data_IF_774445468388
#
_entry.id   IF_774445468388
#
_cell.length_a   1.000
_cell.length_b   1.000
_cell.length_c   1.000
_cell.angle_alpha   90.00
_cell.angle_beta   90.00
_cell.angle_gamma   90.00
#
_symmetry.space_group_name_H-M   'P 1'
#
loop_
_entity.id
_entity.type
_entity.pdbx_description
1 polymer ?
#
# COMPACT_ATOMS: atom_id res chain seq x y z
N UNK A 1 -21.01 -3.71 -13.30
CA UNK A 1 -20.80 -2.72 -12.73
C UNK A 1 -19.12 -2.23 -13.02
N UNK A 2 -18.83 -1.59 -13.23
CA UNK A 2 -16.79 -1.14 -13.23
C UNK A 2 -16.66 -0.54 -12.53
N UNK A 3 -15.38 -1.36 -11.46
CA UNK A 3 -14.49 -0.35 -10.52
C UNK A 3 -13.28 -0.03 -11.32
N UNK A 4 -13.17 1.31 -11.24
CA UNK A 4 -11.98 2.04 -11.33
C UNK A 4 -10.71 1.97 -10.03
N UNK A 5 -9.89 1.57 -9.80
CA UNK A 5 -8.79 1.76 -8.81
C UNK A 5 -7.54 2.18 -9.24
N UNK A 6 -6.93 3.26 -8.38
CA UNK A 6 -5.97 3.41 -8.12
C UNK A 6 -4.68 2.76 -7.93
N UNK A 7 -3.82 2.04 -7.99
CA UNK A 7 -2.87 1.26 -7.75
C UNK A 7 -1.36 1.84 -7.46
N UNK A 8 -0.71 2.03 -6.16
CA UNK A 8 0.71 2.68 -6.09
C UNK A 8 1.13 2.08 -4.98
N UNK A 9 2.36 2.10 -4.88
CA UNK A 9 3.56 1.88 -3.90
C UNK A 9 4.46 2.31 -3.21
N UNK A 10 4.95 2.04 -2.60
CA UNK A 10 7.03 2.52 -2.14
C UNK A 10 7.20 3.72 -2.35
N UNK A 11 6.28 4.95 -1.34
CA UNK A 11 6.12 5.89 -1.47
C UNK A 11 7.36 6.44 -0.49
N UNK A 12 8.25 5.65 0.20
CA UNK A 12 9.32 6.00 1.21
C UNK A 12 9.52 7.59 1.81
N UNK A 13 8.35 8.12 2.14
CA UNK A 13 8.45 9.27 2.60
C UNK A 13 8.96 9.40 3.55
N UNK A 14 10.16 10.04 3.61
CA UNK A 14 11.40 10.51 4.79
C UNK A 14 12.44 10.22 4.19
N UNK A 15 12.63 9.23 3.06
CA UNK A 15 14.06 9.35 2.09
C UNK A 15 14.87 10.19 2.38
N UNK A 16 16.29 10.32 3.18
CA UNK A 16 17.14 11.36 3.40
C UNK A 16 17.99 11.68 1.88
N UNK A 17 18.06 10.87 0.54
CA UNK A 17 18.95 10.90 0.16
C UNK A 17 20.17 11.44 0.09
N UNK A 18 20.88 11.11 1.17
CA UNK A 18 21.84 11.74 1.72
C UNK A 18 23.43 11.61 0.48
N UNK A 19 23.71 10.42 -0.26
CA UNK A 19 24.19 10.26 -1.20
C UNK A 19 24.15 11.54 -2.64
N UNK A 20 23.52 12.03 -2.32
CA UNK A 20 23.37 13.26 -3.48
C UNK A 20 23.23 14.44 -2.87
N UNK A 21 24.65 15.18 -3.67
CA UNK A 21 24.97 16.49 -2.64
C UNK A 21 24.21 17.65 -2.70
N UNK A 22 24.47 18.87 -2.12
CA UNK A 22 23.43 19.94 -2.08
C UNK A 22 22.20 19.93 -2.31
N UNK A 23 21.09 20.75 -2.85
CA UNK A 23 19.96 20.89 -2.89
C UNK A 23 19.14 19.95 -3.59
N UNK A 24 20.03 19.37 -4.78
CA UNK A 24 19.49 18.39 -5.76
C UNK A 24 18.36 17.07 -4.49
N UNK A 25 18.99 16.87 -3.12
CA UNK A 25 18.33 16.00 -2.14
C UNK A 25 16.67 16.92 -1.68
N UNK A 26 17.50 18.12 -1.21
CA UNK A 26 16.08 18.49 -1.32
C UNK A 26 14.78 18.56 -2.13
N UNK A 27 15.44 18.84 -3.58
CA UNK A 27 14.03 19.07 -4.38
C UNK A 27 13.68 17.44 -4.36
N UNK A 28 14.39 16.22 -4.35
CA UNK A 28 14.10 14.81 -4.61
C UNK A 28 13.03 14.57 -3.55
N UNK A 29 13.40 14.75 -1.83
CA UNK A 29 12.68 14.54 -1.05
C UNK A 29 11.21 15.79 -1.34
N UNK A 30 11.17 16.69 -1.78
CA UNK A 30 10.11 17.87 -2.19
C UNK A 30 9.39 17.19 -2.92
N UNK A 31 9.65 16.50 -4.31
CA UNK A 31 9.19 16.06 -5.09
C UNK A 31 8.03 14.83 -5.11
N UNK A 32 8.96 13.71 -3.93
CA UNK A 32 8.13 12.61 -3.70
C UNK A 32 6.63 13.08 -3.13
N UNK A 33 6.72 14.14 -2.09
CA UNK A 33 5.12 14.34 -1.77
C UNK A 33 4.51 15.14 -3.12
N UNK A 34 4.88 16.04 -3.81
CA UNK A 34 4.22 16.62 -5.12
C UNK A 34 3.73 15.05 -5.62
N UNK A 35 4.46 14.38 -5.90
CA UNK A 35 3.76 12.80 -6.39
C UNK A 35 3.03 12.76 -5.98
N UNK A 36 2.69 12.53 -4.45
CA UNK A 36 1.19 11.86 -4.08
C UNK A 36 -0.04 12.90 -4.18
N UNK A 37 0.42 14.16 -4.55
CA UNK A 37 -0.49 15.12 -4.55
C UNK A 37 -0.89 14.96 -5.88
N UNK A 38 0.12 14.28 -6.71
CA UNK A 38 -0.60 14.78 -8.79
C UNK A 38 -1.21 12.98 -8.43
N UNK A 39 -0.82 11.96 -7.56
CA UNK A 39 -1.91 10.92 -7.36
C UNK A 39 -3.14 10.98 -7.16
N UNK A 40 -3.27 12.09 -6.13
CA UNK A 40 -4.65 12.50 -5.51
C UNK A 40 -5.38 13.25 -6.33
N UNK A 41 -4.46 14.09 -7.14
CA UNK A 41 -5.23 14.70 -8.53
C UNK A 41 -5.87 14.10 -9.17
N UNK A 42 -4.60 13.18 -9.67
CA UNK A 42 -5.30 11.77 -10.90
C UNK A 42 -6.63 11.17 -10.46
N UNK A 43 -6.04 11.18 -9.07
CA UNK A 43 -7.67 9.67 -8.63
C UNK A 43 -8.95 10.39 -8.80
N UNK A 44 -8.38 12.02 -8.27
CA UNK A 44 -10.30 12.65 -8.69
C UNK A 44 -10.63 12.96 -9.65
N UNK A 45 -9.54 13.27 -11.09
CA UNK A 45 -9.62 13.82 -12.64
C UNK A 45 -10.40 12.68 -12.99
N UNK A 46 -9.49 11.43 -12.73
CA UNK A 46 -10.06 9.41 -13.08
C UNK A 46 -11.57 9.05 -12.63
N UNK A 47 -11.83 10.26 -11.46
CA UNK A 47 -13.12 9.22 -11.12
C UNK A 47 -12.87 7.61 -10.22
N UNK A 48 -11.85 7.63 -9.64
CA UNK A 48 -11.70 6.46 -9.38
C UNK A 48 -12.28 6.20 -7.90
N UNK A 49 -12.76 4.83 -8.12
CA UNK A 49 -13.92 4.24 -6.79
C UNK A 49 -12.51 4.41 -5.32
N UNK A 50 -11.45 4.00 -5.73
CA UNK A 50 -10.54 3.75 -4.43
C UNK A 50 -9.12 3.96 -4.52
N UNK A 51 -8.06 4.75 -4.10
CA UNK A 51 -6.61 4.09 -4.10
C UNK A 51 -6.23 3.24 -3.02
N UNK A 52 -5.50 2.24 -3.73
CA UNK A 52 -4.54 1.43 -2.90
C UNK A 52 -3.19 1.78 -3.28
N UNK A 53 -2.83 1.64 -1.62
CA UNK A 53 -1.32 1.69 -1.28
C UNK A 53 -0.97 0.56 -1.10
N UNK A 54 -0.10 0.11 -1.86
CA UNK A 54 0.57 -1.50 -1.56
C UNK A 54 1.74 -1.36 -0.52
N UNK A 55 1.62 -0.84 0.37
CA UNK A 55 2.90 -0.62 1.60
C UNK A 55 4.33 0.48 0.87
N UNK A 56 5.11 0.45 2.18
CA UNK A 56 6.18 1.28 2.15
C UNK A 56 5.86 2.69 1.84
N UNK A 57 4.75 3.22 2.45
CA UNK A 57 4.50 4.29 2.66
C UNK A 57 5.43 5.53 3.20
N UNK A 58 5.85 5.22 4.34
CA UNK A 58 7.39 5.87 4.87
C UNK A 58 8.85 5.01 5.01
N UNK A 59 9.66 5.79 4.71
CA UNK A 59 10.81 5.32 4.75
C UNK A 59 11.54 4.63 5.58
N UNK A 60 10.74 4.80 7.27
CA UNK A 60 10.68 4.04 7.81
C UNK A 60 10.31 4.68 8.97
N UNK A 61 10.01 3.54 10.18
CA UNK A 61 8.98 4.04 11.27
C UNK A 61 9.67 5.24 12.32
N UNK A 62 10.86 6.10 12.27
CA UNK A 62 11.30 6.99 12.66
C UNK A 62 11.23 8.50 11.88
N UNK A 63 10.50 8.63 10.91
CA UNK A 63 9.97 9.85 10.11
C UNK A 63 9.63 10.67 11.45
N UNK A 64 9.73 12.06 11.29
CA UNK A 64 8.96 13.27 12.04
C UNK A 64 7.55 13.11 12.21
N UNK A 65 6.85 13.89 13.11
CA UNK A 65 5.62 14.07 13.33
C UNK A 65 5.50 15.06 11.97
N UNK A 66 6.22 15.97 11.93
CA UNK A 66 5.96 16.90 10.91
C UNK A 66 6.15 16.41 9.35
N UNK A 67 6.74 15.11 9.31
CA UNK A 67 6.73 14.09 7.41
C UNK A 67 5.38 13.43 7.83
N UNK A 68 5.14 12.88 8.79
CA UNK A 68 3.41 12.18 9.11
C UNK A 68 1.86 13.60 8.34
N UNK A 69 2.33 14.47 8.96
CA UNK A 69 1.11 15.64 8.43
C UNK A 69 1.12 16.07 7.39
N UNK A 70 2.22 16.53 6.90
CA UNK A 70 2.49 16.45 5.35
C UNK A 70 2.56 15.72 4.40
N UNK A 71 2.23 14.30 4.82
CA UNK A 71 1.81 13.31 3.74
C UNK A 71 0.37 12.90 3.85
N UNK A 72 -0.13 13.33 5.09
CA UNK A 72 -1.89 12.74 5.47
C UNK A 72 -2.42 14.37 4.35
N UNK A 73 -1.39 15.59 4.51
CA UNK A 73 -2.52 16.44 4.14
C UNK A 73 -1.84 16.51 2.43
N UNK A 74 -1.09 16.09 2.06
CA UNK A 74 -1.30 15.63 0.15
C UNK A 74 -1.98 14.89 -0.51
N UNK A 75 -2.84 13.80 0.74
CA UNK A 75 -3.71 13.37 0.35
C UNK A 75 -5.16 13.82 -0.46
N UNK A 76 -5.25 15.01 0.26
CA UNK A 76 -6.39 15.79 0.31
C UNK A 76 -7.28 16.61 -1.00
N UNK A 77 -6.53 16.14 -1.95
CA UNK A 77 -6.74 16.13 -3.83
C UNK A 77 -8.04 14.73 -3.63
N UNK A 78 -8.07 14.12 -3.28
CA UNK A 78 -8.93 13.40 -3.59
C UNK A 78 -9.94 12.59 -2.53
N UNK A 79 -11.57 13.22 -2.70
CA UNK A 79 -12.28 12.80 -1.59
C UNK A 79 -12.60 11.48 -1.62
N UNK A 80 -12.35 10.41 -2.49
CA UNK A 80 -13.01 9.03 -1.68
C UNK A 80 -11.74 8.61 -1.14
N UNK A 81 -11.89 6.84 -1.19
CA UNK A 81 -11.28 6.33 0.37
C UNK A 81 -9.93 6.01 -0.53
N UNK A 82 -8.61 6.04 0.52
CA UNK A 82 -7.08 5.61 0.53
C UNK A 82 -7.39 4.61 1.41
N UNK A 83 -6.85 3.10 0.90
CA UNK A 83 -6.11 2.42 1.69
C UNK A 83 -4.63 2.57 1.73
N UNK A 84 -3.93 2.62 2.73
CA UNK A 84 -2.50 2.59 3.27
C UNK A 84 -2.51 1.45 3.99
N UNK A 85 -1.61 0.71 3.34
CA UNK A 85 -0.96 -0.88 4.25
C UNK A 85 0.79 -0.65 4.56
N UNK A 86 0.88 -0.91 5.64
CA UNK A 86 2.41 -1.22 6.24
C UNK A 86 3.66 -2.21 5.02
N UNK A 87 4.17 -1.61 4.43
CA UNK A 87 5.43 -2.81 4.07
C UNK A 87 6.83 -2.52 5.16
N UNK A 88 7.83 -2.98 4.50
CA UNK A 88 8.78 -4.02 5.40
C UNK A 88 9.29 -2.59 5.82
N UNK A 89 9.16 -1.08 5.71
CA UNK A 89 10.31 -0.41 5.71
C UNK A 89 9.54 0.70 6.83
N UNK A 90 8.11 0.35 6.75
CA UNK A 90 7.22 1.09 8.20
C UNK A 90 6.21 0.09 9.07
N UNK A 91 6.79 -1.09 8.86
CA UNK A 91 6.06 -2.56 9.48
C UNK A 91 5.34 -1.77 10.66
N UNK A 92 3.99 -2.19 11.01
CA UNK A 92 2.96 -1.47 11.97
C UNK A 92 3.42 -2.15 13.05
N UNK A 93 4.65 -1.73 13.95
CA UNK A 93 5.34 -2.00 14.74
C UNK A 93 3.96 -1.56 16.07
N UNK A 94 4.26 -2.41 17.15
CA UNK A 94 3.99 -1.43 18.10
C UNK A 94 4.05 0.40 18.34
N UNK A 95 5.17 0.76 18.46
CA UNK A 95 5.95 2.21 18.00
C UNK A 95 6.38 2.00 16.97
N UNK A 96 5.32 2.28 15.81
CA UNK A 96 5.40 3.20 14.71
C UNK A 96 5.05 4.06 13.79
N UNK A 97 5.01 4.35 12.39
CA UNK A 97 4.89 5.81 12.13
C UNK A 97 3.18 5.73 12.33
N UNK A 98 2.61 4.24 11.98
CA UNK A 98 0.99 4.63 11.94
C UNK A 98 0.57 4.26 13.48
N UNK A 99 1.37 3.76 14.66
CA UNK A 99 0.54 4.33 16.01
C UNK A 99 0.54 5.55 16.29
N UNK A 100 1.98 6.26 15.64
CA UNK A 100 1.69 7.82 15.67
C UNK A 100 1.05 8.78 15.16
N UNK A 101 0.31 8.32 13.56
CA UNK A 101 -0.48 9.03 13.11
C UNK A 101 -2.33 8.59 13.95
N UNK A 102 -2.28 7.36 14.81
CA UNK A 102 -3.46 7.54 15.20
C UNK A 102 -3.48 8.40 16.44
N UNK A 103 -2.41 8.76 17.20
CA UNK A 103 -2.18 8.87 18.21
C UNK A 103 -2.19 10.93 18.28
N UNK A 104 -1.56 11.16 16.82
CA UNK A 104 -1.56 12.48 15.96
C UNK A 104 -2.63 13.25 16.25
N UNK A 105 -3.98 12.22 16.23
CA UNK A 105 -5.75 12.07 15.34
C UNK A 105 -5.70 13.27 13.60
N UNK A 106 -4.15 12.91 13.06
CA UNK A 106 -4.29 13.36 11.70
C UNK A 106 -4.54 12.91 10.78
N UNK A 107 -5.02 11.65 10.92
CA UNK A 107 -5.95 10.84 9.42
C UNK A 107 -7.04 11.64 9.05
N UNK A 108 -7.06 11.68 8.20
CA UNK A 108 -8.34 12.01 7.52
C UNK A 108 -9.22 10.97 7.41
N UNK A 109 -11.21 11.22 7.24
CA UNK A 109 -11.69 10.30 7.40
C UNK A 109 -11.71 9.24 6.42
N UNK A 110 -11.19 9.55 5.46
CA UNK A 110 -11.44 9.14 3.94
C UNK A 110 -9.94 8.52 4.12
N UNK A 111 -9.27 8.37 4.75
CA UNK A 111 -8.51 7.36 4.59
C UNK A 111 -7.81 6.06 5.65
N UNK A 112 -7.87 5.30 5.35
CA UNK A 112 -7.68 3.65 6.14
C UNK A 112 -6.25 3.01 6.28
N UNK A 113 -5.71 3.16 7.41
CA UNK A 113 -4.83 2.75 7.66
C UNK A 113 -5.20 0.91 7.83
N UNK A 114 -4.88 0.42 7.15
CA UNK A 114 -4.78 -1.00 6.98
C UNK A 114 -4.02 -1.64 8.09
N UNK A 115 -3.79 -1.67 9.02
CA UNK A 115 -2.85 -1.95 9.73
C UNK A 115 -2.65 -3.45 10.40
N UNK A 116 -3.96 -3.94 10.17
CA UNK A 116 -4.72 -5.40 11.25
C UNK A 116 -5.19 -6.38 9.67
N UNK A 117 -4.92 -7.66 9.60
CA UNK A 117 -5.90 -8.33 8.82
C UNK A 117 -7.19 -8.47 9.29
N UNK A 118 -8.00 -8.25 7.77
CA UNK A 118 -9.24 -8.34 7.63
C UNK A 118 -10.09 -7.70 6.61
N UNK A 119 -10.97 -8.01 6.15
CA UNK A 119 -12.27 -7.51 5.32
C UNK A 119 -12.02 -6.05 5.47
N UNK A 120 -11.67 -5.50 4.52
CA UNK A 120 -12.20 -3.71 4.11
C UNK A 120 -13.47 -3.44 3.19
N UNK A 121 -14.66 -3.27 3.76
CA UNK A 121 -15.48 -3.15 2.46
C UNK A 121 -15.67 -1.78 2.06
N UNK A 122 -15.84 -1.27 1.01
CA UNK A 122 -15.80 -0.28 0.49
C UNK A 122 -16.78 0.21 -1.00
N UNK A 123 -17.03 1.13 -1.10
CA UNK A 123 -17.86 1.50 -2.11
C UNK A 123 -19.42 1.01 -2.33
N UNK A 124 -20.08 0.91 -0.84
CA UNK A 124 -21.53 0.53 -0.39
C UNK A 124 -21.55 -1.10 -0.59
N UNK A 125 -20.60 -1.26 -0.17
CA UNK A 125 -20.45 -3.32 -0.29
C UNK A 125 -19.97 -4.12 -1.63
N UNK A 126 -19.45 -2.97 -3.32
CA UNK A 126 -18.99 -3.77 -4.09
C UNK A 126 -17.69 -3.82 -4.23
N UNK A 127 -16.59 -3.34 -3.38
CA UNK A 127 -14.85 -3.75 -3.16
C UNK A 127 -15.11 -4.43 -1.64
N UNK A 128 -14.23 -5.69 -1.89
CA UNK A 128 -13.59 -6.17 -0.19
C UNK A 128 -12.25 -6.03 -0.46
N UNK A 129 -11.75 -5.14 0.11
CA UNK A 129 -10.14 -5.27 0.16
C UNK A 129 -9.73 -5.86 1.45
N UNK A 130 -8.82 -6.57 0.77
CA UNK A 130 -7.92 -7.96 1.79
C UNK A 130 -6.54 -7.56 2.40
N UNK A 131 -6.43 -6.69 3.23
CA UNK A 131 -4.76 -6.01 3.73
C UNK A 131 -4.19 -7.33 4.07
N UNK A 132 -2.83 -7.51 3.49
CA UNK A 132 -1.97 -8.45 4.51
C UNK A 132 -0.73 -7.31 5.07
N UNK A 133 -1.22 -6.89 5.97
CA UNK A 133 -0.26 -6.12 6.80
C UNK A 133 1.10 -6.69 6.91
N UNK A 134 2.58 -6.06 6.92
CA UNK A 134 3.40 -6.24 7.52
C UNK A 134 3.69 -5.92 8.86
N UNK A 135 3.68 -6.57 9.77
CA UNK A 135 4.17 -6.70 11.37
C UNK A 135 5.47 -6.54 12.21
N UNK A 136 5.97 -6.62 11.15
CA UNK A 136 7.90 -6.65 11.60
C UNK A 136 8.53 -6.48 9.45
N UNK A 137 9.66 -6.60 9.84
CA UNK A 137 10.68 -6.22 8.66
C UNK A 137 10.51 -7.29 7.80
N UNK A 138 10.50 -8.42 8.56
CA UNK A 138 11.03 -9.51 7.31
C UNK A 138 9.96 -10.72 8.06
N UNK A 139 9.17 -11.27 7.39
CA UNK A 139 8.26 -12.32 7.47
C UNK A 139 8.43 -13.73 6.68
N UNK A 140 8.33 -14.23 7.65
CA UNK A 140 8.62 -15.81 6.71
C UNK A 140 7.56 -16.90 6.30
N UNK A 141 6.13 -16.16 6.76
CA UNK A 141 5.13 -17.01 5.88
C UNK A 141 4.57 -15.61 5.08
N UNK A 142 4.07 -16.34 4.37
CA UNK A 142 3.10 -15.67 3.71
C UNK A 142 1.36 -15.60 4.21
N UNK A 143 1.28 -14.26 4.78
CA UNK A 143 0.37 -13.50 5.43
C UNK A 143 -1.02 -13.01 4.60
N UNK A 144 -0.80 -13.21 3.13
CA UNK A 144 -1.94 -13.70 2.18
C UNK A 144 -2.86 -15.08 3.01
N UNK A 145 -2.34 -16.03 3.07
CA UNK A 145 -2.88 -17.09 3.21
C UNK A 145 -4.02 -16.79 3.84
N UNK A 146 -4.53 -16.12 4.88
CA UNK A 146 -6.01 -15.88 5.36
C UNK A 146 -7.21 -15.05 4.22
N UNK A 147 -6.65 -14.89 3.39
CA UNK A 147 -7.42 -14.31 2.52
C UNK A 147 -8.04 -15.84 1.39
N UNK A 148 -7.93 -17.15 1.38
CA UNK A 148 -8.59 -18.32 0.86
C UNK A 148 -9.75 -18.32 2.23
N UNK A 149 -9.91 -17.90 3.15
CA UNK A 149 -10.95 -18.00 4.16
C UNK A 149 -11.93 -17.19 4.32
N UNK A 150 -11.56 -15.84 3.65
CA UNK A 150 -12.94 -14.74 3.86
C UNK A 150 -13.86 -15.22 2.66
N UNK A 151 -15.16 -15.07 2.99
CA UNK A 151 -15.81 -14.72 2.31
C UNK A 151 -16.69 -13.63 2.18
N UNK A 152 -17.43 -13.19 0.55
CA UNK A 152 -17.36 -12.46 0.15
C UNK A 152 -18.97 -12.67 -0.33
N UNK A 153 -20.28 -11.45 -0.29
CA UNK A 153 -21.13 -12.07 -1.30
C UNK A 153 -21.30 -11.89 -2.39
N UNK A 154 -22.29 -12.34 -3.44
CA UNK A 154 -22.36 -12.17 -4.92
C UNK A 154 -22.02 -11.31 -5.47
N UNK A 155 -21.13 -10.81 -6.54
CA UNK A 155 -20.89 -9.52 -7.46
C UNK A 155 -19.83 -8.63 -6.62
N UNK A 156 -19.52 -8.93 -5.28
CA UNK A 156 -18.28 -8.46 -4.95
C UNK A 156 -17.00 -8.49 -5.57
N UNK A 157 -16.25 -6.79 -5.97
CA UNK A 157 -14.94 -7.33 -6.44
C UNK A 157 -14.10 -7.59 -4.76
N UNK A 158 -12.88 -8.64 -5.45
CA UNK A 158 -12.08 -9.19 -3.93
C UNK A 158 -10.92 -8.75 -5.05
N UNK A 159 -10.22 -7.36 -3.85
CA UNK A 159 -9.00 -7.53 -4.40
C UNK A 159 -7.90 -7.34 -3.01
N UNK A 160 -6.98 -8.56 -3.34
CA UNK A 160 -5.72 -8.38 -2.23
C UNK A 160 -4.88 -7.03 -2.20
N UNK A 161 -4.57 -7.06 -1.03
CA UNK A 161 -3.57 -6.03 -0.83
C UNK A 161 -2.22 -6.25 0.06
N UNK A 162 -1.11 -6.66 -0.78
CA UNK A 162 -0.02 -6.59 -0.05
C UNK A 162 1.29 -6.17 -0.85
N UNK A 163 2.40 -6.42 0.40
CA UNK A 163 3.54 -6.06 0.31
C UNK A 163 4.89 -6.97 0.28
N UNK A 164 5.30 -7.56 -0.44
CA UNK A 164 6.50 -8.47 -0.79
C UNK A 164 6.95 -9.30 -1.45
N UNK A 165 7.82 -10.32 -1.56
CA UNK A 165 8.35 -10.88 -2.93
C UNK A 165 7.32 -12.41 -3.36
N UNK A 166 6.79 -12.13 -4.57
CA UNK A 166 6.05 -13.27 -5.50
C UNK A 166 7.18 -14.74 -5.54
N UNK A 167 6.14 -15.76 -4.92
CA UNK A 167 7.47 -16.54 -5.07
C UNK A 167 7.54 -17.15 -6.58
N UNK A 168 8.59 -17.97 -6.96
CA UNK A 168 8.97 -18.71 -7.97
C UNK A 168 9.07 -17.49 -9.48
N UNK A 169 8.98 -16.12 -9.07
CA UNK A 169 8.39 -15.18 -10.58
C UNK A 169 9.14 -14.46 -10.61
N UNK A 170 10.19 -14.08 -9.07
CA UNK A 170 11.74 -12.64 -9.02
C UNK A 170 12.52 -13.63 -9.39
N UNK A 171 13.97 -13.16 -9.36
CA UNK A 171 15.16 -13.25 -9.97
C UNK A 171 15.65 -14.02 -8.17
N UNK A 172 16.39 -15.10 -8.61
CA UNK A 172 16.85 -15.81 -7.22
C UNK A 172 17.86 -14.96 -6.04
N UNK A 173 18.10 -13.72 -6.57
CA UNK A 173 18.81 -13.12 -6.21
C UNK A 173 18.13 -12.27 -5.26
N UNK A 174 16.87 -12.23 -5.34
CA UNK A 174 16.23 -10.97 -4.46
C UNK A 174 15.45 -12.29 -2.84
N UNK A 175 16.35 -12.08 -2.03
CA UNK A 175 16.02 -13.11 -0.95
C UNK A 175 14.41 -13.24 -0.40
N UNK A 176 14.08 -14.00 -0.29
CA UNK A 176 12.05 -14.04 -0.54
C UNK A 176 12.11 -13.70 0.58
N UNK A 177 12.31 -12.45 1.45
CA UNK A 177 11.61 -11.78 2.16
C UNK A 177 9.87 -11.67 2.19
N UNK A 178 9.54 -11.40 3.07
CA UNK A 178 7.74 -12.00 2.92
C UNK A 178 7.04 -11.95 1.36
N UNK A 179 7.20 -13.37 1.83
CA UNK A 179 6.66 -14.47 0.49
C UNK A 179 5.21 -14.44 0.42
N UNK A 180 4.69 -14.49 -0.82
CA UNK A 180 2.80 -14.23 -0.99
C UNK A 180 3.30 -15.58 -2.24
N UNK A 181 2.18 -16.22 -2.37
CA UNK A 181 1.93 -17.44 -3.17
C UNK A 181 2.09 -16.91 -4.45
N UNK A 182 2.62 -17.52 -5.57
CA UNK A 182 2.25 -17.21 -7.32
C UNK A 182 0.65 -17.40 -7.74
N UNK A 183 0.30 -18.20 -7.00
CA UNK A 183 -1.55 -18.78 -6.78
C UNK A 183 -2.65 -18.10 -6.26
N UNK A 184 -1.83 -16.75 -5.51
CA UNK A 184 -2.74 -16.13 -4.64
C UNK A 184 -3.98 -15.75 -5.26
N UNK A 185 -3.81 -14.88 -6.35
CA UNK A 185 -4.93 -14.49 -6.57
C UNK A 185 -6.27 -15.73 -7.17
N UNK A 186 -6.01 -16.82 -7.58
CA UNK A 186 -6.77 -17.82 -7.81
C UNK A 186 -6.94 -18.19 -6.55
N UNK A 187 -6.49 -19.06 -5.53
CA UNK A 187 -6.68 -19.99 -4.60
C UNK A 187 -7.49 -18.62 -3.98
N UNK A 188 -7.47 -17.33 -3.59
CA UNK A 188 -8.63 -16.48 -2.82
C UNK A 188 -9.60 -16.11 -3.40
N UNK A 189 -9.80 -16.36 -5.08
CA UNK A 189 -11.12 -16.10 -5.63
C UNK A 189 -10.31 -14.62 -5.79
N UNK A 190 -9.30 -14.47 -5.92
CA UNK A 190 -9.29 -12.20 -6.24
C UNK A 190 -9.45 -12.32 -8.00
N UNK A 191 -10.35 -10.78 -7.78
CA UNK A 191 -10.42 -10.32 -9.37
C UNK A 191 -8.96 -9.21 -9.50
N UNK A 192 -8.60 -8.96 -8.28
CA UNK A 192 -6.99 -8.52 -8.02
C UNK A 192 -6.10 -8.55 -7.13
N UNK A 193 -5.23 -8.66 -7.13
CA UNK A 193 -3.77 -8.72 -6.57
C UNK A 193 -3.04 -7.07 -6.40
N UNK A 194 -3.05 -6.85 -5.66
CA UNK A 194 -2.33 -4.87 -5.52
C UNK A 194 -1.14 -5.48 -4.70
N UNK A 195 0.09 -5.52 -5.47
CA UNK A 195 1.38 -5.56 -4.36
C UNK A 195 2.30 -4.06 -4.54
N UNK A 196 3.10 -4.55 -3.60
CA UNK A 196 4.65 -3.65 -3.26
C UNK A 196 5.45 -4.40 -3.01
N UNK A 197 6.95 -3.55 -2.79
CA UNK A 197 8.17 -4.08 -2.22
C UNK A 197 9.24 -4.18 -4.09
N UNK A 198 8.42 -4.18 -5.62
CA UNK A 198 9.42 -4.44 -6.21
C UNK A 198 9.38 -2.86 -7.07
N UNK A 199 9.77 -2.08 -7.12
CA UNK A 199 10.14 -0.99 -7.59
C UNK A 199 9.85 -0.71 -9.09
N UNK A 200 8.71 -0.99 -9.41
CA UNK A 200 8.28 -0.73 -11.20
C UNK A 200 6.95 -1.55 -11.38
N UNK A 201 6.35 -0.88 -12.43
CA UNK A 201 5.07 -1.52 -12.72
C UNK A 201 5.28 -2.61 -13.11
N UNK A 202 4.87 -4.24 -13.31
CA UNK A 202 4.63 -5.39 -13.05
C UNK A 202 3.87 -6.54 -12.83
N UNK A 203 3.55 -6.80 -14.24
CA UNK A 203 2.23 -8.14 -14.26
C UNK A 203 3.42 -9.09 -13.58
N UNK A 204 2.79 -9.77 -12.57
CA UNK A 204 3.51 -10.62 -12.23
C UNK A 204 3.12 -12.24 -12.28
N UNK A 205 1.87 -12.26 -12.23
CA UNK A 205 1.26 -13.65 -12.94
C UNK A 205 -0.48 -12.55 -12.93
N UNK A 206 -1.60 -13.55 -14.01
CA UNK A 206 -2.49 -12.86 -13.95
C UNK A 206 -3.52 -12.37 -12.93
N UNK A 207 -3.94 -11.38 -13.07
CA UNK A 207 -4.69 -10.27 -11.87
C UNK A 207 -3.38 -10.16 -10.77
N UNK A 208 -2.26 -9.64 -11.20
CA UNK A 208 -1.21 -9.84 -9.85
C UNK A 208 -0.24 -8.64 -10.49
N UNK A 209 0.11 -7.81 -9.98
CA UNK A 209 0.71 -6.71 -10.52
C UNK A 209 1.77 -5.44 -8.76
N UNK A 210 2.37 -5.51 -9.34
CA UNK A 210 3.33 -4.29 -8.77
C UNK A 210 3.48 -2.99 -9.50
N UNK A 211 3.15 -2.00 -8.56
CA UNK A 211 2.92 -0.61 -9.25
C UNK A 211 4.05 0.38 -8.88
#
# INVERSE_FOLDING_TARGET
>A
MTLTLLHTADWQIGKRFSFIAGDAGAMIRAQRLETIRRLAALASERRVDAVLVAGDVFEDNAVSDETLRRTMNALAGFEGPWVLLPGNHDAALAQSAWSRLRRLAIVPDNVLLATDPGAIDLCDGRLCVLPAPLHRRHELRDLTDYFDAVETGPGVFRVGLAHGAVRNRLPDESEAMNPISDTRADSARLDYLALGDWHGTLEIAPRSWYA
#
